data_IF_522751457927
#
_entry.id   IF_522751457927
#
_cell.length_a   1.000
_cell.length_b   1.000
_cell.length_c   1.000
_cell.angle_alpha   90.00
_cell.angle_beta   90.00
_cell.angle_gamma   90.00
#
_symmetry.space_group_name_H-M   'P 1'
#
loop_
_entity.id
_entity.type
_entity.pdbx_description
1 polymer ?
#
# COMPACT_ATOMS: atom_id res chain seq x y z
N UNK A 1 1.32 -19.12 -10.89
CA UNK A 1 1.10 -20.24 -9.94
C UNK A 1 1.24 -19.04 -8.45
N UNK A 2 -0.59 -19.40 -8.13
CA UNK A 2 -0.37 -18.73 -6.63
C UNK A 2 0.52 -19.51 -5.44
N UNK A 3 1.49 -18.33 -5.10
CA UNK A 3 2.41 -18.72 -3.81
C UNK A 3 1.52 -17.95 -3.11
N UNK A 4 0.48 -19.18 -2.36
CA UNK A 4 0.07 -18.90 -0.84
C UNK A 4 1.39 -18.52 0.12
N UNK A 5 1.63 -17.96 0.30
CA UNK A 5 2.72 -17.64 1.18
C UNK A 5 2.68 -18.74 2.13
N UNK A 6 3.47 -19.53 2.67
CA UNK A 6 4.14 -20.63 3.81
C UNK A 6 3.97 -19.89 5.03
N UNK A 7 2.93 -20.52 5.69
CA UNK A 7 2.89 -19.91 7.35
C UNK A 7 4.11 -19.59 7.72
N UNK A 8 5.12 -20.22 7.88
CA UNK A 8 6.18 -19.69 8.31
C UNK A 8 7.06 -18.64 7.84
N UNK A 9 6.76 -17.70 7.03
CA UNK A 9 7.46 -16.50 6.62
C UNK A 9 6.51 -15.52 6.99
N UNK A 10 5.13 -15.67 7.43
CA UNK A 10 4.26 -14.97 8.13
C UNK A 10 4.64 -14.89 9.38
N UNK A 11 5.06 -14.27 9.87
CA UNK A 11 4.78 -13.92 11.77
C UNK A 11 3.76 -14.23 12.51
N UNK A 12 3.49 -14.15 13.79
CA UNK A 12 2.70 -15.36 14.69
C UNK A 12 1.09 -14.28 14.25
N UNK A 13 0.04 -14.90 13.88
CA UNK A 13 -1.48 -14.50 12.67
C UNK A 13 -1.81 -13.65 14.30
N UNK A 14 -2.09 -12.52 14.24
CA UNK A 14 -3.04 -11.78 14.40
C UNK A 14 -4.49 -11.71 14.10
N UNK A 15 -5.26 -12.48 14.71
CA UNK A 15 -6.80 -12.37 14.30
C UNK A 15 -7.32 -11.77 15.36
N UNK A 16 -8.26 -11.49 14.55
CA UNK A 16 -9.07 -10.16 15.51
C UNK A 16 -10.69 -9.96 15.31
N UNK A 17 -11.85 -10.36 15.78
CA UNK A 17 -13.14 -10.27 15.67
C UNK A 17 -13.09 -9.15 14.50
N UNK A 18 -13.97 -9.59 13.78
CA UNK A 18 -14.15 -8.78 12.65
C UNK A 18 -16.04 -8.29 12.86
N UNK A 19 -16.93 -8.88 12.29
CA UNK A 19 -18.16 -8.43 12.36
C UNK A 19 -18.72 -10.02 12.45
N UNK A 20 -20.35 -9.78 12.75
CA UNK A 20 -20.87 -11.04 12.65
C UNK A 20 -21.67 -10.95 11.42
N UNK A 21 -21.77 -13.01 11.31
CA UNK A 21 -22.36 -13.51 9.77
C UNK A 21 -24.02 -12.23 9.69
N UNK A 22 -24.52 -12.20 10.46
CA UNK A 22 -25.89 -11.49 10.24
C UNK A 22 -25.64 -10.35 9.73
N UNK A 23 -24.50 -9.29 10.34
CA UNK A 23 -24.07 -7.75 9.70
C UNK A 23 -24.30 -7.83 8.34
N UNK A 24 -23.93 -8.84 7.45
CA UNK A 24 -23.37 -8.68 6.14
C UNK A 24 -24.20 -9.25 5.41
N UNK A 25 -25.01 -8.61 4.41
CA UNK A 25 -26.08 -9.50 4.05
C UNK A 25 -25.28 -9.91 2.45
N UNK A 26 -25.97 -10.95 1.62
CA UNK A 26 -25.29 -11.36 0.43
C UNK A 26 -25.52 -9.92 -0.78
N UNK A 27 -23.92 -10.03 -1.45
CA UNK A 27 -23.98 -9.20 -2.57
C UNK A 27 -23.79 -7.63 -1.75
N UNK A 28 -23.75 -7.38 -0.19
CA UNK A 28 -23.29 -6.47 0.51
C UNK A 28 -21.62 -6.47 0.37
N UNK A 29 -21.44 -4.88 1.17
CA UNK A 29 -19.65 -4.23 1.27
C UNK A 29 -20.30 -3.71 2.59
N UNK A 30 -19.67 -4.33 3.79
CA UNK A 30 -19.04 -3.46 5.07
C UNK A 30 -17.67 -3.02 5.48
N UNK A 31 -17.72 -1.32 5.34
CA UNK A 31 -16.42 -0.99 5.92
C UNK A 31 -16.41 -1.39 7.58
N UNK A 32 -15.24 -1.71 7.84
CA UNK A 32 -15.02 -2.17 9.57
C UNK A 32 -13.67 -1.35 9.93
N UNK A 33 -13.71 -0.71 11.54
CA UNK A 33 -12.40 -0.55 11.62
C UNK A 33 -11.92 -1.77 12.73
N UNK A 34 -10.68 -1.58 12.71
CA UNK A 34 -9.77 -2.51 14.37
C UNK A 34 -8.62 -2.46 13.95
N UNK A 35 -8.02 -2.45 15.14
CA UNK A 35 -6.49 -1.83 15.38
C UNK A 35 -5.76 -0.81 14.58
N UNK A 36 -6.56 0.00 13.97
CA UNK A 36 -6.18 1.13 13.60
C UNK A 36 -6.26 1.26 11.36
N UNK A 37 -6.64 -0.30 11.23
CA UNK A 37 -7.01 -0.59 9.94
C UNK A 37 -8.44 -0.28 9.43
N UNK A 38 -8.61 0.11 8.35
CA UNK A 38 -10.45 -0.01 7.71
C UNK A 38 -10.17 -0.66 6.55
N UNK A 39 -10.89 -1.65 6.93
CA UNK A 39 -11.03 -3.25 6.05
C UNK A 39 -12.47 -3.41 5.41
N UNK A 40 -12.71 -3.56 4.44
CA UNK A 40 -13.65 -3.61 3.41
C UNK A 40 -14.16 -4.88 3.30
N UNK A 41 -14.80 -5.56 3.61
CA UNK A 41 -15.69 -6.82 3.70
C UNK A 41 -17.11 -6.85 2.84
N UNK A 42 -16.76 -8.10 1.78
CA UNK A 42 -17.75 -7.53 0.70
C UNK A 42 -18.38 -9.64 1.03
N UNK A 43 -19.18 -9.38 0.64
CA UNK A 43 -20.20 -10.79 0.67
C UNK A 43 -20.40 -10.99 -0.78
N UNK A 44 -19.69 -11.76 -1.61
CA UNK A 44 -19.93 -12.09 -3.02
C UNK A 44 -20.20 -13.47 -2.65
N UNK A 45 -21.10 -13.62 -3.67
CA UNK A 45 -21.35 -15.57 -4.14
C UNK A 45 -20.44 -16.88 -3.62
N UNK A 46 -19.29 -16.13 -3.69
CA UNK A 46 -18.22 -17.34 -4.07
C UNK A 46 -17.73 -17.22 -2.43
N UNK A 47 -18.59 -16.52 -1.68
CA UNK A 47 -18.03 -16.00 -0.16
C UNK A 47 -17.40 -14.97 0.65
N UNK A 48 -17.14 -14.96 1.42
CA UNK A 48 -16.76 -13.22 2.22
C UNK A 48 -15.31 -13.40 1.80
N UNK A 49 -14.71 -11.78 1.50
CA UNK A 49 -13.80 -11.54 0.92
C UNK A 49 -13.23 -10.05 1.37
N UNK A 50 -11.90 -9.69 2.06
CA UNK A 50 -11.74 -8.54 2.53
C UNK A 50 -10.41 -7.96 1.68
N UNK A 51 -10.64 -6.82 2.02
CA UNK A 51 -9.12 -6.28 1.60
C UNK A 51 -9.13 -4.25 2.54
N UNK A 52 -8.27 -3.88 2.09
CA UNK A 52 -7.52 -2.81 2.80
C UNK A 52 -8.77 -1.51 2.32
N UNK A 53 -9.27 -1.05 2.87
CA UNK A 53 -10.13 0.07 2.41
C UNK A 53 -9.75 0.92 1.51
N UNK A 54 -8.24 1.70 1.65
CA UNK A 54 -7.58 2.40 0.87
C UNK A 54 -7.19 1.71 -0.32
N UNK A 55 -7.51 2.22 -1.03
CA UNK A 55 -7.07 2.12 -2.46
C UNK A 55 -5.34 2.19 -2.83
N UNK A 56 -4.65 1.09 -3.28
CA UNK A 56 -3.39 1.54 -2.79
C UNK A 56 -2.48 2.46 -3.81
N UNK A 57 -3.47 2.97 -4.70
CA UNK A 57 -2.79 4.16 -5.63
C UNK A 57 -2.88 6.05 -4.93
N UNK A 58 -4.28 6.08 -4.79
CA UNK A 58 -4.12 7.34 -4.04
C UNK A 58 -5.21 7.57 -2.78
N UNK A 59 -5.49 5.87 -2.36
CA UNK A 59 -6.26 6.06 -0.94
C UNK A 59 -7.42 5.92 -1.15
N UNK A 60 -8.03 6.03 -2.45
CA UNK A 60 -9.73 6.17 -2.48
C UNK A 60 -10.30 5.05 -1.36
N UNK A 61 -11.34 5.28 -0.77
CA UNK A 61 -12.49 4.42 -0.01
C UNK A 61 -13.18 3.34 -1.38
N UNK A 62 -12.13 1.85 -1.23
CA UNK A 62 -12.44 1.01 -2.00
C UNK A 62 -14.05 0.26 -1.67
N UNK A 63 -14.67 0.58 -0.80
CA UNK A 63 -15.80 0.03 -0.03
C UNK A 63 -16.93 1.40 -0.86
N UNK A 64 -16.64 1.86 -1.18
CA UNK A 64 -17.25 2.42 -2.17
C UNK A 64 -17.37 1.98 -3.89
N UNK A 65 -16.17 1.31 -4.16
CA UNK A 65 -15.68 1.06 -5.40
C UNK A 65 -17.00 0.01 -5.76
N UNK A 66 -17.23 -0.46 -7.31
CA UNK A 66 -17.48 -1.35 -8.17
C UNK A 66 -17.35 -2.92 -8.03
N UNK A 67 -18.33 -4.05 -7.17
CA UNK A 67 -17.76 -4.99 -7.62
C UNK A 67 -18.53 -6.42 -8.81
N UNK A 68 -17.69 -6.57 -9.53
CA UNK A 68 -18.10 -7.75 -10.73
C UNK A 68 -18.76 -9.07 -9.96
N UNK A 69 -19.08 -9.75 -10.71
CA UNK A 69 -19.69 -11.00 -10.67
C UNK A 69 -18.05 -12.01 -10.32
N UNK A 70 -17.24 -11.50 -10.82
CA UNK A 70 -15.68 -12.66 -10.80
C UNK A 70 -14.75 -11.94 -9.74
N UNK A 71 -15.35 -11.05 -8.92
CA UNK A 71 -15.08 -10.50 -7.43
C UNK A 71 -13.71 -9.80 -7.65
N UNK A 72 -13.59 -8.84 -8.85
CA UNK A 72 -12.84 -7.92 -9.19
C UNK A 72 -13.65 -6.43 -8.97
N UNK A 73 -12.77 -5.85 -8.40
CA UNK A 73 -13.13 -4.86 -7.36
C UNK A 73 -12.23 -3.29 -8.02
N UNK A 74 -13.38 -2.37 -8.42
CA UNK A 74 -13.04 -1.21 -9.14
C UNK A 74 -12.83 -0.31 -8.80
N UNK A 75 -11.89 0.35 -8.28
CA UNK A 75 -11.99 1.70 -7.80
C UNK A 75 -12.34 2.66 -8.28
N UNK A 76 -13.47 3.91 -8.23
CA UNK A 76 -14.35 4.65 -8.84
C UNK A 76 -13.19 5.78 -9.25
N UNK A 77 -12.45 6.17 -8.20
CA UNK A 77 -11.70 6.74 -8.48
C UNK A 77 -10.91 7.27 -10.33
N UNK A 78 -9.74 6.15 -9.79
CA UNK A 78 -8.52 5.97 -11.18
C UNK A 78 -8.81 4.81 -12.00
N UNK A 79 -10.45 4.37 -11.85
CA UNK A 79 -10.09 3.07 -12.82
C UNK A 79 -9.28 1.92 -12.09
N UNK A 80 -8.67 1.64 -11.35
CA UNK A 80 -7.73 0.52 -10.77
C UNK A 80 -8.46 -0.25 -10.66
N UNK A 81 -8.17 -1.69 -10.98
CA UNK A 81 -8.99 -3.04 -10.11
C UNK A 81 -8.24 -3.91 -10.42
N UNK A 82 -8.77 -4.65 -9.03
CA UNK A 82 -8.16 -5.91 -7.79
C UNK A 82 -8.73 -7.05 -8.11
N UNK A 83 -8.51 -7.98 -8.73
CA UNK A 83 -8.80 -9.25 -7.99
C UNK A 83 -8.69 -9.69 -6.71
N UNK A 84 -9.89 -9.95 -5.69
CA UNK A 84 -10.10 -9.83 -4.36
C UNK A 84 -9.90 -11.24 -3.83
N UNK A 85 -9.46 -12.37 -4.57
CA UNK A 85 -8.89 -13.71 -4.36
C UNK A 85 -8.07 -13.46 -4.47
N UNK A 86 -6.96 -12.72 -4.86
CA UNK A 86 -5.43 -12.74 -4.90
C UNK A 86 -4.92 -11.13 -4.21
N UNK A 87 -5.50 -10.37 -4.54
CA UNK A 87 -5.34 -9.22 -4.37
C UNK A 87 -3.95 -8.85 -5.76
N UNK A 88 -4.24 -9.38 -6.77
CA UNK A 88 -3.58 -8.95 -7.69
C UNK A 88 -4.15 -7.68 -8.57
N UNK A 89 -3.34 -6.62 -8.56
CA UNK A 89 -3.39 -5.77 -9.71
C UNK A 89 -3.68 -6.37 -10.99
N UNK A 90 -4.79 -5.87 -11.82
CA UNK A 90 -5.38 -6.24 -13.44
C UNK A 90 -5.38 -5.12 -14.22
N UNK A 91 -5.60 -3.82 -13.79
CA UNK A 91 -4.89 -2.34 -14.12
C UNK A 91 -4.64 -1.68 -13.29
N UNK A 92 -3.82 -0.66 -13.30
CA UNK A 92 -2.93 0.08 -12.23
C UNK A 92 -1.71 -0.20 -12.43
N UNK A 93 -1.14 -0.10 -11.02
CA UNK A 93 -0.10 -0.50 -10.49
C UNK A 93 -0.03 -1.52 -9.38
N UNK A 94 0.15 -0.54 -8.30
CA UNK A 94 0.03 -1.95 -6.94
C UNK A 94 -0.44 -2.78 -7.05
N UNK A 95 -0.29 -3.86 -6.40
CA UNK A 95 -1.31 -4.93 -5.55
C UNK A 95 -1.82 -4.47 -4.69
N UNK A 96 -3.53 -5.09 -4.14
CA UNK A 96 -4.17 -4.28 -3.14
C UNK A 96 -4.53 -5.40 -1.93
N UNK A 97 -3.90 -5.40 -0.93
CA UNK A 97 -3.44 -5.69 0.41
C UNK A 97 -5.10 -6.42 0.71
N UNK A 98 -5.08 -8.04 0.21
CA UNK A 98 -6.71 -8.97 1.14
C UNK A 98 -6.39 -9.09 2.43
N UNK A 99 -7.24 -9.53 3.20
CA UNK A 99 -6.57 -10.13 4.21
C UNK A 99 -7.32 -11.62 4.53
N UNK A 100 -6.53 -12.49 5.24
CA UNK A 100 -7.26 -13.59 5.12
C UNK A 100 -8.63 -13.77 6.42
N UNK A 101 -9.37 -14.15 6.41
CA UNK A 101 -10.58 -14.79 7.32
C UNK A 101 -10.73 -15.71 7.67
N UNK A 102 -11.84 -15.93 9.04
CA UNK A 102 -11.60 -17.24 9.45
C UNK A 102 -13.22 -17.32 9.70
N UNK A 103 -14.04 -18.18 9.91
CA UNK A 103 -15.28 -18.31 10.51
C UNK A 103 -15.21 -18.90 11.67
N UNK A 104 -15.71 -18.17 12.95
CA UNK A 104 -15.76 -19.03 14.41
C UNK A 104 -16.95 -19.26 14.59
N UNK A 105 -17.60 -19.51 14.44
CA UNK A 105 -19.43 -20.04 14.38
C UNK A 105 -19.68 -19.11 13.07
N UNK A 106 -20.83 -17.67 14.31
CA UNK A 106 -21.46 -16.81 13.20
C UNK A 106 -21.00 -15.44 13.22
N UNK A 107 -19.20 -15.68 13.71
CA UNK A 107 -18.73 -14.45 13.51
C UNK A 107 -17.80 -14.63 12.89
N UNK A 108 -17.32 -13.51 11.73
CA UNK A 108 -15.95 -13.11 11.10
C UNK A 108 -14.86 -12.79 11.58
N UNK A 109 -13.56 -13.34 11.71
CA UNK A 109 -12.52 -13.08 12.42
C UNK A 109 -11.11 -12.54 11.36
N UNK A 110 -10.60 -11.93 11.66
CA UNK A 110 -9.75 -11.34 10.10
C UNK A 110 -8.11 -11.56 10.69
N UNK A 111 -7.46 -12.27 9.97
CA UNK A 111 -5.84 -11.92 10.22
C UNK A 111 -5.27 -10.81 9.77
N UNK A 112 -5.10 -9.90 10.90
CA UNK A 112 -4.50 -8.35 10.42
C UNK A 112 -2.94 -8.28 10.42
N UNK A 113 -2.11 -9.51 10.39
CA UNK A 113 -1.01 -9.60 10.45
C UNK A 113 -0.02 -8.90 8.89
N UNK A 114 0.77 -7.49 9.40
CA UNK A 114 1.81 -7.40 8.34
C UNK A 114 2.34 -7.91 7.98
N UNK A 115 2.63 -8.23 6.66
CA UNK A 115 4.03 -9.67 5.75
C UNK A 115 5.41 -8.48 6.36
N UNK A 116 6.26 -9.17 6.64
CA UNK A 116 7.78 -8.68 7.34
C UNK A 116 8.40 -7.64 6.82
N UNK A 117 8.85 -6.85 8.09
CA UNK A 117 9.65 -5.43 7.16
C UNK A 117 10.73 -6.01 6.10
N UNK A 118 10.97 -6.91 5.70
CA UNK A 118 11.93 -6.98 4.76
C UNK A 118 11.04 -7.07 3.07
N UNK A 119 10.36 -7.81 3.25
CA UNK A 119 8.90 -8.18 1.94
C UNK A 119 8.52 -7.23 2.01
N UNK A 120 7.90 -6.66 2.57
CA UNK A 120 7.48 -5.09 2.48
C UNK A 120 8.51 -3.91 1.84
N UNK A 121 9.51 -4.05 2.52
CA UNK A 121 10.84 -3.22 2.31
C UNK A 121 11.05 -3.19 0.52
N UNK A 122 11.11 -4.62 0.42
CA UNK A 122 11.70 -4.72 -1.05
C UNK A 122 10.54 -4.43 -1.81
N UNK A 123 9.41 -4.92 -1.34
CA UNK A 123 8.38 -4.71 -2.76
C UNK A 123 8.07 -3.07 -2.84
N UNK A 124 8.53 -1.98 -1.69
CA UNK A 124 8.41 -0.75 -2.34
C UNK A 124 9.30 -0.26 -3.04
N UNK A 125 10.37 -0.71 -2.58
CA UNK A 125 11.91 -0.68 -3.24
C UNK A 125 11.54 -1.01 -4.83
N UNK A 126 10.97 -2.01 -5.17
CA UNK A 126 10.95 -2.47 -6.44
C UNK A 126 9.59 -1.33 -7.08
N UNK A 127 8.65 -1.31 -6.46
CA UNK A 127 7.92 0.01 -6.58
C UNK A 127 8.39 1.34 -7.07
N UNK A 128 9.58 1.87 -6.35
CA UNK A 128 9.98 3.26 -6.61
C UNK A 128 10.58 2.98 -7.64
N UNK A 129 11.85 1.53 -8.25
CA UNK A 129 12.49 1.76 -9.29
C UNK A 129 11.39 1.51 -10.87
N UNK A 130 10.04 1.29 -10.40
CA UNK A 130 9.14 0.94 -11.70
C UNK A 130 9.15 2.88 -11.80
N UNK A 131 8.82 3.38 -10.77
CA UNK A 131 8.34 4.32 -10.84
C UNK A 131 9.65 5.39 -11.41
N UNK A 132 10.61 5.76 -11.15
CA UNK A 132 11.87 5.62 -12.19
C UNK A 132 11.51 5.60 -13.12
N UNK A 133 11.39 4.54 -13.94
CA UNK A 133 11.85 3.46 -15.25
C UNK A 133 10.31 4.79 -16.00
N UNK A 134 9.42 4.47 -15.37
CA UNK A 134 8.12 5.01 -15.94
C UNK A 134 8.14 6.69 -16.29
N UNK A 135 9.25 7.41 -15.21
CA UNK A 135 9.52 9.00 -15.01
C UNK A 135 7.47 9.33 -14.27
N UNK A 136 7.23 8.46 -13.32
CA UNK A 136 6.21 9.11 -12.22
C UNK A 136 6.20 9.74 -11.13
N UNK A 137 6.37 10.87 -11.28
CA UNK A 137 7.29 11.64 -10.11
C UNK A 137 5.74 11.71 -8.90
N UNK A 138 4.60 11.43 -9.25
CA UNK A 138 3.79 10.91 -8.12
C UNK A 138 4.09 9.67 -7.36
N UNK A 139 4.12 8.81 -8.15
CA UNK A 139 4.52 7.52 -7.55
C UNK A 139 6.09 7.30 -6.64
N UNK A 140 7.40 8.00 -6.92
CA UNK A 140 8.25 8.37 -6.53
C UNK A 140 7.91 9.16 -4.82
N UNK A 141 7.76 10.29 -4.92
CA UNK A 141 6.79 10.54 -3.70
C UNK A 141 5.96 10.15 -3.14
N UNK A 142 5.15 9.19 -3.57
CA UNK A 142 4.51 7.94 -2.70
C UNK A 142 5.71 6.96 -2.14
N UNK A 143 6.65 6.44 -2.48
CA UNK A 143 7.14 5.35 -1.90
C UNK A 143 8.43 5.71 -1.56
N UNK A 144 8.79 6.93 -2.03
CA UNK A 144 9.38 7.51 -0.11
C UNK A 144 9.29 7.79 1.12
N UNK A 145 7.57 8.08 0.84
CA UNK A 145 6.62 8.14 2.07
C UNK A 145 6.46 6.91 2.86
N UNK A 146 6.46 6.11 1.81
CA UNK A 146 6.01 4.83 2.24
C UNK A 146 7.15 3.77 3.17
N UNK A 147 8.34 3.95 2.53
CA UNK A 147 9.61 3.38 3.05
C UNK A 147 10.10 4.91 4.74
N UNK A 148 9.76 5.71 4.25
CA UNK A 148 10.11 6.31 5.59
C UNK A 148 8.81 6.03 7.04
N UNK A 149 7.72 5.81 6.13
CA UNK A 149 6.93 5.24 6.78
C UNK A 149 6.75 3.60 7.56
N UNK A 150 7.62 2.98 6.76
CA UNK A 150 7.59 1.85 7.45
C UNK A 150 8.94 1.42 8.16
N UNK A 151 9.43 2.75 8.21
CA UNK A 151 10.79 2.81 9.42
C UNK A 151 12.54 2.94 8.38
N UNK A 152 12.00 2.88 7.01
CA UNK A 152 14.09 3.43 6.82
C UNK A 152 14.25 4.12 6.95
N UNK A 153 15.72 4.30 7.45
CA UNK A 153 16.01 5.94 7.04
C UNK A 153 15.74 6.62 5.98
N UNK A 154 15.48 7.66 5.93
CA UNK A 154 14.96 8.82 5.19
C UNK A 154 16.44 8.61 3.89
N UNK A 155 17.54 9.17 5.18
CA UNK A 155 19.17 9.37 3.99
C UNK A 155 19.42 7.88 3.11
N UNK A 156 19.16 6.79 4.00
CA UNK A 156 19.12 5.97 2.77
C UNK A 156 18.49 5.84 1.74
N UNK A 157 17.38 6.02 2.00
CA UNK A 157 16.24 6.00 0.74
C UNK A 157 16.61 7.34 -0.05
N UNK A 158 17.15 8.49 -0.10
CA UNK A 158 17.85 9.49 -0.76
C UNK A 158 18.71 8.68 -1.35
N UNK A 159 19.78 8.30 -0.93
CA UNK A 159 20.76 7.69 -1.62
C UNK A 159 20.80 6.80 -2.46
N UNK A 160 19.20 5.60 -2.03
CA UNK A 160 18.87 4.42 -3.02
C UNK A 160 18.36 5.39 -4.44
N UNK A 161 17.55 6.24 -4.46
CA UNK A 161 17.10 7.22 -5.37
C UNK A 161 18.16 7.70 -6.37
N UNK A 162 19.22 8.49 -5.32
CA UNK A 162 20.36 8.75 -6.15
C UNK A 162 21.10 8.05 -6.97
N UNK A 163 21.93 6.76 -6.48
CA UNK A 163 22.06 5.64 -7.14
C UNK A 163 21.51 5.00 -8.50
N UNK A 164 20.48 5.10 -8.03
CA UNK A 164 19.04 3.98 -9.69
C UNK A 164 19.18 4.94 -10.46
N UNK A 165 18.92 6.58 -10.26
CA UNK A 165 18.63 7.55 -10.95
C UNK A 165 19.84 8.30 -12.32
N UNK A 166 21.12 7.92 -11.26
CA UNK A 166 22.07 8.68 -11.81
C UNK A 166 22.80 8.58 -13.08
N UNK A 167 22.68 7.87 -13.83
CA UNK A 167 23.16 6.83 -15.09
C UNK A 167 22.26 6.78 -15.90
N UNK A 168 20.93 7.16 -15.51
CA UNK A 168 19.77 7.26 -16.67
C UNK A 168 19.56 8.62 -17.14
N UNK A 169 19.85 9.58 -16.16
CA UNK A 169 19.68 11.13 -16.72
C UNK A 169 20.19 11.55 -17.41
N UNK A 170 20.24 11.48 -19.28
CA UNK A 170 21.06 11.82 -20.18
C UNK A 170 21.14 13.35 -20.52
N UNK A 171 19.92 13.85 -19.65
CA UNK A 171 19.91 15.66 -19.94
C UNK A 171 20.47 16.39 -18.54
N UNK A 172 20.85 15.47 -17.73
CA UNK A 172 21.91 16.14 -16.40
C UNK A 172 20.65 15.87 -15.59
N UNK A 173 20.75 17.05 -14.02
CA UNK A 173 20.28 16.44 -12.92
C UNK A 173 18.77 17.53 -12.97
N UNK A 174 17.83 16.64 -11.91
CA UNK A 174 16.90 17.89 -11.83
C UNK A 174 16.98 18.57 -10.86
N UNK A 175 16.20 20.08 -10.50
CA UNK A 175 16.48 21.13 -9.64
C UNK A 175 16.17 20.27 -8.54
N UNK A 176 15.53 19.28 -8.06
CA UNK A 176 15.32 18.30 -7.20
C UNK A 176 17.10 18.68 -6.24
N UNK A 177 18.18 17.68 -6.97
CA UNK A 177 19.14 17.43 -6.50
C UNK A 177 20.42 18.75 -6.22
N UNK A 178 20.10 19.81 -7.19
CA UNK A 178 20.83 20.63 -6.54
C UNK A 178 20.43 21.77 -5.55
N UNK A 179 19.09 21.00 -4.84
CA UNK A 179 18.53 21.58 -3.62
C UNK A 179 18.71 20.55 -2.56
N UNK A 180 19.27 19.55 -2.98
CA UNK A 180 19.51 18.46 -1.84
C UNK A 180 19.77 18.47 -0.67
N UNK A 181 21.15 18.89 -0.66
CA UNK A 181 21.74 19.72 0.85
C UNK A 181 20.53 20.90 1.04
N UNK A 182 20.27 22.17 0.95
CA UNK A 182 19.33 22.60 1.96
C UNK A 182 18.08 22.04 2.22
N UNK A 183 17.29 21.15 1.08
CA UNK A 183 16.23 20.45 1.67
C UNK A 183 16.48 19.00 2.91
N UNK A 184 17.65 18.47 3.18
CA UNK A 184 18.18 17.69 3.91
C UNK A 184 18.70 18.51 5.35
N UNK A 185 19.16 20.10 4.94
CA UNK A 185 19.06 21.19 6.31
C UNK A 185 17.84 20.96 6.63
N UNK A 186 16.70 21.62 5.84
CA UNK A 186 15.49 21.57 6.43
C UNK A 186 14.34 20.39 7.13
N UNK A 187 15.12 19.69 6.36
CA UNK A 187 14.91 18.18 6.99
C UNK A 187 14.89 18.00 8.66
N UNK A 188 16.58 18.31 8.93
CA UNK A 188 17.22 18.26 10.02
C UNK A 188 16.51 19.40 11.00
N UNK A 189 16.25 20.64 10.49
CA UNK A 189 15.78 21.35 11.58
C UNK A 189 14.78 21.52 12.04
N UNK A 190 13.63 21.05 11.08
CA UNK A 190 12.05 20.58 11.10
C UNK A 190 11.90 19.44 11.72
N UNK A 191 12.49 19.30 13.71
CA UNK A 191 12.27 18.35 14.49
C UNK A 191 10.95 17.87 14.64
N UNK A 192 10.15 18.53 14.63
CA UNK A 192 8.82 18.68 14.90
C UNK A 192 7.41 18.88 13.64
N UNK A 193 7.72 19.04 12.77
CA UNK A 193 6.67 19.10 11.96
C UNK A 193 7.03 17.81 11.09
N UNK A 194 6.48 16.53 10.79
CA UNK A 194 6.50 15.89 10.16
C UNK A 194 5.78 16.12 8.76
N UNK A 195 4.84 16.94 8.65
CA UNK A 195 4.47 17.40 7.08
C UNK A 195 5.49 17.97 6.39
N UNK A 196 6.36 19.04 7.11
CA UNK A 196 7.53 19.83 6.16
C UNK A 196 8.24 18.78 6.57
N UNK A 197 8.94 17.65 6.81
CA UNK A 197 10.04 16.86 7.01
C UNK A 197 9.75 16.11 5.47
N UNK A 198 8.33 15.36 5.38
CA UNK A 198 8.24 14.64 4.47
C UNK A 198 8.05 15.71 3.04
N UNK A 199 7.63 16.95 2.93
CA UNK A 199 8.11 17.57 2.00
C UNK A 199 9.33 17.80 1.36
N UNK A 200 10.52 18.01 2.50
CA UNK A 200 11.79 18.24 2.24
C UNK A 200 12.35 16.80 1.85
N UNK A 201 11.67 15.55 1.75
CA UNK A 201 12.27 14.69 1.56
C UNK A 201 11.57 14.07 -0.16
N UNK A 202 10.80 14.42 0.01
CA UNK A 202 9.78 14.29 -1.75
C UNK A 202 10.65 15.44 -2.69
N UNK A 203 10.72 16.38 -1.81
CA UNK A 203 11.52 17.62 -3.05
C UNK A 203 12.82 17.60 -3.36
N UNK A 204 13.46 16.17 -2.41
CA UNK A 204 14.66 15.76 -2.82
C UNK A 204 14.72 14.86 -3.63
N UNK A 205 13.62 14.71 -4.56
CA UNK A 205 14.28 13.91 -5.76
C UNK A 205 13.52 13.72 -7.25
#
# INVERSE_FOLDING_TARGET
MTHALKQDEIGERNWQRLISLAELEPGSVKLVRVTGKQIAVFNTPDGIRACDNRCPHEGYPLSEGSLSPDCVLTCNWHNWKFNLNTGDNLLGGDRLRTYPLELRGDEVWVDITDLPYQQRYTAVIDSLHDAFDDYSYDRIAREIARLVRLGADPFDVLRLAIDWSWQKMEFGWTHAYAGMADWITLYQENRRNEELKLVCLVESV
#
